data_IF_694071536277
#
_entry.id   IF_694071536277
#
_cell.length_a   1.000
_cell.length_b   1.000
_cell.length_c   1.000
_cell.angle_alpha   90.00
_cell.angle_beta   90.00
_cell.angle_gamma   90.00
#
_symmetry.space_group_name_H-M   'P 1'
#
loop_
_entity.id
_entity.type
_entity.pdbx_description
1 polymer ?
#
# COMPACT_ATOMS: atom_id res chain seq x y z
N UNK A 1 8.60 -27.78 18.63
CA UNK A 1 7.36 -28.28 19.65
C UNK A 1 5.89 -27.59 18.77
N UNK A 2 5.30 -28.52 18.78
CA UNK A 2 3.96 -28.38 17.86
C UNK A 2 2.98 -27.23 18.54
N UNK A 3 2.63 -26.19 17.81
CA UNK A 3 1.52 -25.38 18.90
C UNK A 3 -0.35 -25.54 18.23
N UNK A 4 -0.70 -24.99 19.20
CA UNK A 4 -2.22 -25.21 18.73
C UNK A 4 -2.75 -23.64 18.47
N UNK A 5 -3.30 -23.02 17.11
CA UNK A 5 -3.23 -21.52 16.51
C UNK A 5 -4.98 -21.84 16.53
N UNK A 6 -5.68 -21.37 17.83
CA UNK A 6 -6.98 -20.70 17.67
C UNK A 6 -7.40 -19.45 16.33
N UNK A 7 -8.09 -19.97 15.52
CA UNK A 7 -8.08 -18.91 14.65
C UNK A 7 -9.91 -17.83 15.55
N UNK A 8 -9.90 -17.33 14.98
CA UNK A 8 -10.75 -16.13 15.18
C UNK A 8 -11.25 -15.60 13.51
N UNK A 9 -12.84 -15.30 13.45
CA UNK A 9 -13.50 -14.90 12.25
C UNK A 9 -12.99 -13.36 11.59
N UNK A 10 -12.24 -12.55 12.45
CA UNK A 10 -11.60 -11.47 11.78
C UNK A 10 -10.50 -11.67 11.00
N UNK A 11 -9.77 -12.22 11.39
CA UNK A 11 -8.33 -13.19 10.53
C UNK A 11 -8.75 -13.29 9.56
N UNK A 12 -9.90 -14.41 9.40
CA UNK A 12 -10.11 -15.16 8.41
C UNK A 12 -10.65 -14.14 7.05
N UNK A 13 -11.47 -13.34 7.37
CA UNK A 13 -11.87 -12.08 6.66
C UNK A 13 -11.00 -10.98 6.14
N UNK A 14 -10.35 -10.83 6.76
CA UNK A 14 -9.33 -10.53 6.47
C UNK A 14 -7.97 -10.71 5.63
N UNK A 15 -7.93 -12.59 5.67
CA UNK A 15 -6.74 -13.23 4.72
C UNK A 15 -7.45 -14.94 4.68
N UNK A 16 -8.43 -15.25 3.63
CA UNK A 16 -8.73 -16.11 3.79
C UNK A 16 -7.87 -17.61 3.78
N UNK A 17 -6.72 -17.38 3.32
CA UNK A 17 -5.49 -17.93 3.05
C UNK A 17 -4.92 -18.31 4.73
N UNK A 18 -4.91 -17.23 5.49
CA UNK A 18 -4.57 -17.52 7.18
C UNK A 18 -4.29 -18.81 7.58
N UNK A 19 -5.19 -19.64 6.79
CA UNK A 19 -5.11 -21.49 7.74
C UNK A 19 -4.06 -21.84 7.08
N UNK A 20 -3.13 -21.65 5.88
CA UNK A 20 -1.97 -21.81 5.73
C UNK A 20 -0.68 -21.52 6.23
N UNK A 21 -0.91 -20.11 6.76
CA UNK A 21 0.54 -19.65 7.22
C UNK A 21 1.11 -19.84 8.92
N UNK A 22 0.64 -21.08 9.59
CA UNK A 22 0.93 -21.44 10.50
C UNK A 22 2.15 -23.08 10.36
N UNK A 23 2.72 -22.80 9.45
CA UNK A 23 3.85 -24.11 9.00
C UNK A 23 3.09 -25.64 9.67
N UNK A 24 4.01 -26.33 10.20
CA UNK A 24 3.46 -27.67 10.79
C UNK A 24 2.42 -27.69 11.56
N UNK A 25 1.94 -26.81 12.41
CA UNK A 25 1.56 -26.71 13.29
C UNK A 25 -0.33 -26.86 13.45
N UNK A 26 -0.94 -27.32 14.22
CA UNK A 26 -2.45 -27.22 14.69
C UNK A 26 -2.89 -26.07 14.43
N UNK A 27 -3.85 -25.91 13.40
CA UNK A 27 -4.82 -24.87 12.78
C UNK A 27 -6.22 -24.72 13.41
N UNK A 28 -6.99 -24.67 14.44
CA UNK A 28 -7.97 -25.24 15.07
C UNK A 28 -8.98 -24.27 14.60
N UNK A 29 -10.07 -24.37 14.20
CA UNK A 29 -11.48 -23.23 14.06
C UNK A 29 -12.16 -23.71 15.04
N UNK A 30 -12.89 -22.59 16.21
CA UNK A 30 -14.08 -23.10 16.49
C UNK A 30 -15.19 -23.08 15.94
N UNK A 31 -16.36 -23.53 16.50
CA UNK A 31 -17.76 -23.79 15.81
C UNK A 31 -18.34 -22.43 15.85
N UNK A 32 -17.79 -21.45 16.53
CA UNK A 32 -18.65 -20.54 16.52
C UNK A 32 -18.21 -19.17 14.96
N UNK A 33 -16.79 -19.85 14.87
CA UNK A 33 -16.26 -18.90 13.79
C UNK A 33 -17.16 -19.54 12.18
N UNK A 34 -17.29 -20.45 12.37
CA UNK A 34 -18.07 -21.40 11.38
C UNK A 34 -19.63 -20.42 11.02
N UNK A 35 -20.43 -20.17 12.58
CA UNK A 35 -21.65 -19.84 12.15
C UNK A 35 -21.56 -18.32 11.62
N UNK A 36 -20.40 -17.63 12.28
CA UNK A 36 -20.47 -16.20 12.04
C UNK A 36 -19.79 -15.85 10.83
N UNK A 37 -19.12 -16.88 9.78
CA UNK A 37 -18.52 -17.21 8.59
C UNK A 37 -20.51 -17.52 7.30
N UNK A 38 -20.85 -18.78 8.12
CA UNK A 38 -22.33 -18.64 7.30
C UNK A 38 -23.25 -17.06 7.58
N UNK A 39 -22.79 -16.20 8.49
CA UNK A 39 -23.61 -15.00 8.29
C UNK A 39 -22.97 -13.74 7.58
N UNK A 40 -21.68 -13.73 7.73
CA UNK A 40 -21.10 -13.29 7.31
C UNK A 40 -20.82 -13.26 5.60
N UNK A 41 -21.12 -14.63 5.09
CA UNK A 41 -21.38 -14.99 3.81
C UNK A 41 -22.42 -13.96 2.79
N UNK A 42 -23.63 -13.74 3.36
CA UNK A 42 -24.65 -12.70 3.16
C UNK A 42 -24.14 -11.19 2.40
N UNK A 43 -22.91 -11.05 3.57
CA UNK A 43 -22.65 -9.46 3.04
C UNK A 43 -22.23 -9.31 1.93
N UNK A 44 -22.82 -7.43 1.90
CA UNK A 44 -21.88 -7.35 0.19
C UNK A 44 -20.14 -7.04 0.44
N UNK A 45 -19.97 -6.53 -0.73
CA UNK A 45 -18.44 -6.06 -0.87
C UNK A 45 -17.05 -7.32 -0.74
N UNK A 46 -16.32 -7.01 0.19
CA UNK A 46 -15.19 -7.77 0.70
C UNK A 46 -15.15 -8.82 1.70
N UNK A 47 -15.50 -7.99 2.29
CA UNK A 47 -16.16 -9.14 3.39
C UNK A 47 -17.19 -10.81 3.52
N UNK A 48 -17.90 -10.14 2.15
CA UNK A 48 -18.60 -10.92 2.43
C UNK A 48 -18.26 -12.11 0.95
N UNK A 49 -17.22 -11.74 0.23
CA UNK A 49 -16.38 -12.44 -0.41
C UNK A 49 -15.47 -13.08 -0.02
N UNK A 50 -14.90 -12.64 0.69
CA UNK A 50 -13.36 -13.10 1.93
C UNK A 50 -14.00 -14.53 2.49
N UNK A 51 -15.64 -14.24 3.18
CA UNK A 51 -16.43 -15.12 3.95
C UNK A 51 -16.58 -16.64 2.96
N UNK A 52 -17.13 -16.21 1.74
CA UNK A 52 -17.09 -17.10 0.17
C UNK A 52 -16.08 -17.88 0.25
N UNK A 53 -15.07 -16.96 0.39
CA UNK A 53 -13.81 -17.60 0.19
C UNK A 53 -13.19 -18.60 1.03
N UNK A 54 -13.04 -18.46 2.06
CA UNK A 54 -12.93 -19.30 3.28
C UNK A 54 -13.72 -20.36 3.50
N UNK A 55 -15.25 -20.38 2.63
CA UNK A 55 -16.16 -21.48 3.47
C UNK A 55 -16.11 -22.24 2.10
N UNK A 56 -15.33 -21.84 0.79
CA UNK A 56 -14.86 -22.43 -0.29
C UNK A 56 -13.80 -23.71 -0.08
N UNK A 57 -12.49 -23.00 0.50
CA UNK A 57 -11.60 -23.37 1.63
C UNK A 57 -11.68 -24.92 2.75
N UNK A 58 -12.54 -24.89 3.36
CA UNK A 58 -13.03 -25.21 4.09
C UNK A 58 -13.55 -26.42 3.45
N UNK A 59 -14.97 -26.46 2.49
CA UNK A 59 -15.34 -27.41 1.95
C UNK A 59 -13.93 -28.42 1.53
N UNK A 60 -13.29 -27.84 0.22
CA UNK A 60 -12.20 -28.43 -0.19
C UNK A 60 -11.39 -29.22 0.96
N UNK A 61 -10.82 -28.63 2.14
CA UNK A 61 -10.33 -29.74 3.20
C UNK A 61 -11.41 -30.53 3.44
N UNK A 62 -12.89 -30.62 3.48
CA UNK A 62 -13.60 -31.37 4.44
C UNK A 62 -13.77 -32.59 3.07
N UNK A 63 -13.45 -32.52 1.89
CA UNK A 63 -13.03 -33.17 0.47
C UNK A 63 -12.48 -34.34 0.79
N UNK A 64 -11.32 -33.52 1.38
CA UNK A 64 -10.11 -34.37 2.08
C UNK A 64 -9.91 -35.32 2.98
N UNK A 65 -10.42 -35.09 3.84
CA UNK A 65 -10.75 -35.89 5.22
C UNK A 65 -11.68 -35.15 6.41
N UNK A 66 -11.44 -35.75 7.22
CA UNK A 66 -13.10 -35.63 8.66
C UNK A 66 -12.33 -34.19 9.11
N UNK A 67 -13.01 -32.97 9.05
CA UNK A 67 -12.36 -31.66 9.73
C UNK A 67 -12.71 -31.84 11.65
N UNK A 68 -13.21 -33.12 11.91
CA UNK A 68 -13.10 -33.06 13.37
C UNK A 68 -12.17 -33.66 14.05
N UNK A 69 -11.73 -34.74 12.99
CA UNK A 69 -10.31 -35.56 13.00
C UNK A 69 -8.72 -34.66 13.29
N UNK A 70 -8.87 -33.68 12.23
CA UNK A 70 -7.87 -33.09 11.51
C UNK A 70 -7.60 -33.28 10.11
N UNK A 71 -7.48 -32.32 9.26
CA UNK A 71 -6.97 -31.78 7.68
C UNK A 71 -6.29 -31.87 7.53
N UNK A 72 -4.65 -32.72 7.34
CA UNK A 72 -3.70 -31.75 6.46
C UNK A 72 -3.26 -31.40 5.44
N UNK A 73 -2.75 -30.19 5.83
CA UNK A 73 -2.51 -29.21 4.69
C UNK A 73 -1.32 -28.75 4.05
N UNK A 74 -1.15 -28.46 2.84
CA UNK A 74 -0.15 -28.57 1.94
C UNK A 74 1.19 -28.11 2.92
N UNK A 75 1.07 -26.84 3.85
CA UNK A 75 2.46 -26.81 4.07
C UNK A 75 2.91 -27.34 5.68
N UNK A 76 2.60 -28.67 5.56
CA UNK A 76 2.55 -29.76 6.67
C UNK A 76 1.83 -29.60 8.04
N UNK A 77 0.85 -28.50 8.04
CA UNK A 77 0.07 -28.19 9.17
C UNK A 77 -0.68 -29.14 9.29
N UNK A 78 -2.38 -29.00 10.61
CA UNK A 78 -3.57 -29.97 10.45
C UNK A 78 -4.51 -28.74 10.31
N UNK A 79 -5.03 -28.49 9.81
CA UNK A 79 -6.56 -28.17 10.29
C UNK A 79 -7.72 -29.02 10.79
N UNK A 80 -8.35 -28.26 12.26
CA UNK A 80 -9.08 -29.02 12.82
C UNK A 80 -10.25 -28.22 12.97
N UNK A 81 -11.57 -28.83 12.99
CA UNK A 81 -12.67 -28.19 13.68
C UNK A 81 -12.92 -28.12 15.23
N UNK A 82 -13.34 -27.39 16.23
CA UNK A 82 -13.39 -27.76 17.15
C UNK A 82 -14.63 -27.41 18.10
N UNK A 83 -15.57 -28.28 18.59
CA UNK A 83 -16.71 -27.95 19.21
C UNK A 83 -16.39 -27.06 20.18
N UNK A 84 -17.72 -26.59 20.77
CA UNK A 84 -18.06 -25.48 22.13
C UNK A 84 -17.31 -26.57 22.81
N UNK A 85 -16.38 -26.32 24.30
CA UNK A 85 -16.31 -27.12 25.10
C UNK A 85 -17.49 -26.52 26.50
N UNK A 86 -18.54 -27.50 26.83
CA UNK A 86 -19.63 -27.42 27.00
C UNK A 86 -19.05 -27.28 28.49
N UNK A 87 -18.19 -27.95 29.09
CA UNK A 87 -17.96 -28.58 30.46
C UNK A 87 -16.91 -27.37 31.02
N UNK A 88 -16.50 -26.71 30.36
CA UNK A 88 -15.65 -25.42 30.80
C UNK A 88 -16.64 -23.89 30.88
N UNK A 89 -15.97 -23.22 32.48
CA UNK A 89 -16.69 -22.50 32.54
C UNK A 89 -16.16 -21.45 32.51
N UNK A 90 -16.60 -19.96 32.15
CA UNK A 90 -16.11 -19.10 32.06
C UNK A 90 -16.41 -18.08 33.13
N UNK A 91 -15.38 -17.03 33.70
CA UNK A 91 -15.84 -16.35 34.82
C UNK A 91 -17.42 -15.33 34.22
N UNK A 92 -18.36 -15.19 35.01
CA UNK A 92 -20.06 -14.42 35.35
C UNK A 92 -19.27 -13.74 34.62
N UNK A 93 -18.20 -12.45 34.51
CA UNK A 93 -18.53 -11.32 33.78
C UNK A 93 -18.61 -11.61 31.97
N UNK A 94 -18.21 -12.75 31.67
CA UNK A 94 -17.91 -12.74 30.12
C UNK A 94 -19.14 -13.96 29.60
N UNK A 95 -20.21 -13.70 29.27
CA UNK A 95 -21.44 -13.53 28.39
C UNK A 95 -21.50 -14.64 27.51
N UNK A 96 -21.75 -15.99 27.69
CA UNK A 96 -21.67 -17.24 26.07
C UNK A 96 -23.01 -16.44 24.97
N UNK A 97 -22.98 -15.16 24.86
CA UNK A 97 -23.85 -14.71 24.03
C UNK A 97 -23.22 -14.11 22.91
N UNK A 98 -22.09 -13.53 23.32
CA UNK A 98 -20.88 -13.08 22.58
C UNK A 98 -19.97 -14.08 22.09
N UNK A 99 -19.94 -13.86 20.99
CA UNK A 99 -19.30 -14.44 19.81
C UNK A 99 -17.97 -14.57 20.43
N UNK A 100 -17.23 -13.79 20.18
CA UNK A 100 -15.54 -13.97 21.23
C UNK A 100 -15.79 -14.43 22.48
N UNK A 101 -16.18 -14.55 23.11
CA UNK A 101 -16.42 -15.28 24.52
C UNK A 101 -15.97 -16.71 24.38
N UNK A 102 -16.70 -17.09 23.40
CA UNK A 102 -17.05 -18.29 22.86
C UNK A 102 -16.16 -18.98 22.45
N UNK A 103 -15.00 -18.06 21.02
CA UNK A 103 -13.68 -18.42 21.17
C UNK A 103 -12.56 -18.39 22.29
N UNK A 104 -12.93 -17.46 23.45
CA UNK A 104 -12.08 -17.72 24.49
C UNK A 104 -12.60 -19.41 25.42
N UNK A 105 -13.54 -19.02 25.29
CA UNK A 105 -14.16 -21.07 25.92
C UNK A 105 -13.21 -22.09 25.67
N UNK A 106 -13.37 -22.21 23.95
CA UNK A 106 -12.40 -23.47 22.86
C UNK A 106 -10.84 -23.31 23.44
N UNK A 107 -10.71 -21.78 23.90
CA UNK A 107 -8.82 -21.58 23.71
C UNK A 107 -8.68 -22.35 25.61
N UNK A 108 -9.60 -22.07 26.37
CA UNK A 108 -9.53 -22.73 27.99
C UNK A 108 -9.47 -24.08 27.81
N UNK A 109 -10.73 -24.50 26.90
CA UNK A 109 -10.74 -25.57 26.98
C UNK A 109 -9.62 -26.77 26.29
N UNK A 110 -9.30 -26.37 25.44
CA UNK A 110 -8.12 -27.01 24.94
C UNK A 110 -6.32 -26.82 25.78
N UNK A 111 -6.42 -25.41 26.50
CA UNK A 111 -5.44 -25.71 27.46
C UNK A 111 -5.46 -26.38 28.12
N UNK A 112 -6.64 -26.96 28.89
CA UNK A 112 -7.17 -28.10 29.85
C UNK A 112 -6.46 -29.60 29.48
N UNK A 113 -7.02 -29.27 28.07
CA UNK A 113 -7.23 -31.12 27.52
C UNK A 113 -6.13 -31.22 27.04
N UNK A 114 -4.92 -30.64 26.47
CA UNK A 114 -3.98 -30.31 25.38
C UNK A 114 -2.46 -30.20 26.70
N UNK A 115 -1.51 -31.47 26.08
CA UNK A 115 0.04 -30.24 26.32
C UNK A 115 0.50 -29.43 25.94
N UNK A 116 0.55 -29.12 24.45
CA UNK A 116 0.76 -28.36 23.19
C UNK A 116 0.33 -26.82 24.04
N UNK A 117 1.23 -25.46 23.72
CA UNK A 117 0.67 -24.39 23.93
C UNK A 117 -0.59 -24.22 22.86
N UNK A 118 -1.36 -23.34 23.50
CA UNK A 118 -2.24 -23.23 22.86
C UNK A 118 -2.33 -21.15 22.96
N UNK A 119 -2.58 -21.07 21.73
CA UNK A 119 -2.17 -19.07 21.07
C UNK A 119 -3.45 -19.16 20.34
N UNK A 120 -4.12 -17.98 20.70
CA UNK A 120 -5.64 -17.26 20.31
C UNK A 120 -5.48 -16.54 19.38
N UNK A 121 -5.37 -16.64 17.80
CA UNK A 121 -5.05 -15.82 16.90
C UNK A 121 -6.29 -14.82 16.47
N UNK A 122 -5.92 -13.58 17.01
CA UNK A 122 -7.15 -12.16 16.65
C UNK A 122 -6.21 -11.41 16.35
N UNK A 123 -7.13 -10.44 15.52
CA UNK A 123 -7.13 -8.47 15.36
C UNK A 123 -7.57 -8.12 16.20
N UNK A 124 -8.50 -8.60 16.91
CA UNK A 124 -9.49 -7.62 18.20
C UNK A 124 -8.24 -7.67 19.45
N UNK A 125 -8.17 -6.25 19.81
CA UNK A 125 -7.33 -5.68 20.91
C UNK A 125 -7.79 -6.07 22.31
N UNK A 126 -9.32 -6.62 21.91
CA UNK A 126 -10.32 -5.99 23.44
C UNK A 126 -10.22 -7.99 23.55
N UNK A 127 -9.49 -8.81 22.50
CA UNK A 127 -9.91 -10.11 22.58
C UNK A 127 -9.11 -10.54 22.86
N UNK A 128 -7.91 -10.03 22.63
CA UNK A 128 -6.25 -10.16 23.00
C UNK A 128 -6.19 -9.96 24.66
N UNK A 129 -6.91 -8.64 25.30
CA UNK A 129 -7.00 -8.05 26.40
C UNK A 129 -7.71 -9.05 27.23
N UNK A 130 -8.84 -9.69 26.23
CA UNK A 130 -9.48 -10.85 27.32
C UNK A 130 -8.94 -11.48 27.79
N UNK A 131 -8.41 -12.17 26.62
CA UNK A 131 -7.16 -13.58 26.52
C UNK A 131 -6.24 -13.46 27.83
N UNK A 132 -6.03 -12.18 28.04
CA UNK A 132 -4.47 -12.32 28.82
C UNK A 132 -5.15 -12.31 30.48
N UNK A 133 -6.64 -11.39 30.51
CA UNK A 133 -7.05 -11.47 31.67
C UNK A 133 -7.68 -13.48 32.28
N UNK A 134 -7.32 -14.11 31.06
CA UNK A 134 -7.87 -15.41 30.98
C UNK A 134 -6.51 -16.56 31.38
N UNK A 135 -5.34 -15.53 31.28
CA UNK A 135 -4.14 -16.48 31.39
C UNK A 135 -4.24 -17.26 30.12
N UNK A 136 -4.25 -16.61 28.72
CA UNK A 136 -4.26 -17.55 27.61
C UNK A 136 -3.23 -16.47 26.66
N UNK A 137 -2.42 -17.31 26.19
CA UNK A 137 -1.87 -16.45 24.91
C UNK A 137 -2.27 -16.05 23.73
N UNK A 138 -2.21 -14.91 23.51
CA UNK A 138 -3.05 -14.44 22.04
C UNK A 138 -2.02 -13.81 21.62
N UNK A 139 -2.26 -13.28 20.16
CA UNK A 139 -1.26 -12.95 19.18
C UNK A 139 -2.03 -12.31 18.08
N UNK A 140 -1.19 -11.34 17.34
CA UNK A 140 -2.02 -10.77 16.09
C UNK A 140 -1.02 -11.77 15.01
N UNK A 141 -2.68 -11.35 14.19
CA UNK A 141 -2.21 -12.09 12.77
C UNK A 141 -1.09 -11.27 11.95
N UNK A 142 -0.04 -11.67 11.78
CA UNK A 142 1.12 -11.04 11.08
C UNK A 142 1.49 -11.39 10.13
N UNK A 143 0.88 -12.26 9.68
CA UNK A 143 1.44 -12.62 8.21
C UNK A 143 1.69 -11.74 6.72
N UNK A 144 0.65 -10.87 6.56
CA UNK A 144 0.48 -9.76 5.42
C UNK A 144 1.11 -8.30 6.08
N UNK A 145 1.85 -8.53 7.33
CA UNK A 145 2.31 -7.11 7.87
C UNK A 145 3.72 -6.88 7.59
N UNK A 146 3.82 -5.43 6.70
CA UNK A 146 5.42 -5.29 6.77
C UNK A 146 5.94 -4.62 8.07
N UNK A 147 7.12 -4.31 7.82
CA UNK A 147 8.09 -3.98 9.21
C UNK A 147 7.02 -2.41 9.60
N UNK A 148 7.60 -2.23 10.99
CA UNK A 148 7.18 -0.71 11.22
C UNK A 148 7.29 -0.18 10.70
N UNK A 149 6.86 1.15 10.76
CA UNK A 149 6.79 2.32 9.39
C UNK A 149 8.83 2.94 9.77
N UNK A 150 8.70 3.54 10.94
CA UNK A 150 10.54 4.23 11.07
C UNK A 150 11.30 2.98 10.40
N UNK A 151 11.10 1.59 10.14
CA UNK A 151 12.35 1.13 9.10
C UNK A 151 11.88 0.28 8.07
N UNK A 152 10.45 0.99 7.40
CA UNK A 152 10.14 0.85 6.36
C UNK A 152 11.45 1.02 5.31
N UNK A 153 11.29 0.83 3.88
CA UNK A 153 12.32 1.02 3.03
C UNK A 153 11.41 2.50 2.51
N UNK A 154 12.61 3.57 2.10
CA UNK A 154 12.16 4.81 2.04
C UNK A 154 12.00 5.35 0.84
N UNK A 155 12.39 4.72 -0.15
CA UNK A 155 13.15 4.69 -1.60
C UNK A 155 14.49 5.63 -1.93
N UNK A 156 14.82 6.17 -0.68
CA UNK A 156 15.94 7.30 -0.73
C UNK A 156 16.70 7.38 0.49
N UNK A 157 18.19 7.72 0.47
CA UNK A 157 18.71 7.78 1.29
C UNK A 157 20.07 8.87 1.51
N UNK A 158 20.86 9.73 2.04
CA UNK A 158 21.87 10.27 2.58
C UNK A 158 23.36 9.43 2.34
N UNK A 159 24.66 10.08 1.41
CA UNK A 159 25.66 9.56 1.34
C UNK A 159 26.56 10.56 1.35
N UNK A 160 27.50 10.13 1.67
CA UNK A 160 28.81 10.53 1.51
C UNK A 160 30.05 10.03 0.65
N UNK A 161 30.99 11.08 -0.11
CA UNK A 161 31.47 10.57 -0.87
C UNK A 161 32.66 11.53 -0.41
N UNK A 162 33.95 10.79 -1.02
CA UNK A 162 35.10 11.80 -1.49
C UNK A 162 34.85 13.08 -2.49
N UNK A 163 35.72 13.84 -1.78
CA UNK A 163 35.30 15.31 -2.73
C UNK A 163 36.25 15.31 -3.87
N UNK A 164 36.88 14.55 -4.34
CA UNK A 164 37.30 14.14 -5.91
C UNK A 164 36.05 13.14 -6.55
N UNK A 165 35.79 12.40 -6.24
CA UNK A 165 34.46 12.03 -6.58
C UNK A 165 33.35 12.19 -6.70
N UNK A 166 32.63 13.17 -5.75
CA UNK A 166 31.88 14.21 -5.90
C UNK A 166 32.12 14.94 -7.22
N UNK A 167 33.82 15.40 -7.34
CA UNK A 167 33.59 16.48 -8.28
C UNK A 167 33.28 15.91 -9.78
N UNK A 168 33.92 14.43 -10.10
CA UNK A 168 33.33 13.80 -11.09
C UNK A 168 32.07 13.13 -11.42
N UNK A 169 31.48 13.23 -10.52
CA UNK A 169 29.93 12.78 -10.10
C UNK A 169 29.08 13.08 -11.93
N UNK A 170 29.25 13.80 -11.75
CA UNK A 170 28.35 13.84 -13.24
C UNK A 170 28.76 13.67 -14.55
N UNK A 171 29.87 13.46 -14.54
CA UNK A 171 30.62 12.83 -15.80
C UNK A 171 30.52 11.06 -15.69
N UNK A 172 31.33 10.79 -14.38
CA UNK A 172 31.35 9.40 -14.65
C UNK A 172 30.40 8.54 -13.75
N UNK A 173 29.98 9.36 -12.78
CA UNK A 173 28.87 8.50 -12.05
C UNK A 173 30.26 8.28 -10.58
N UNK A 174 28.96 7.46 -9.34
CA UNK A 174 30.28 7.07 -8.17
C UNK A 174 30.14 6.00 -8.08
N UNK A 175 30.88 4.80 -7.88
CA UNK A 175 30.53 3.32 -7.49
C UNK A 175 29.72 3.23 -5.80
N UNK A 176 29.04 2.26 -5.63
CA UNK A 176 28.25 2.69 -4.53
C UNK A 176 28.72 1.71 -3.40
N UNK A 177 30.16 1.17 -3.53
CA UNK A 177 31.04 1.02 -2.62
C UNK A 177 32.19 2.14 -2.32
N UNK A 178 32.15 3.00 -3.29
CA UNK A 178 32.68 4.42 -2.90
C UNK A 178 32.33 5.47 -1.93
N UNK A 179 30.80 5.24 -1.04
CA UNK A 179 30.70 6.11 -0.75
C UNK A 179 30.08 5.16 0.89
N UNK A 180 29.75 6.40 1.82
CA UNK A 180 29.82 5.69 2.92
C UNK A 180 28.31 6.40 3.87
N UNK A 181 28.06 5.76 4.69
CA UNK A 181 26.58 6.73 5.69
C UNK A 181 27.36 6.75 7.15
N UNK A 182 27.71 7.73 7.80
CA UNK A 182 27.44 7.96 9.30
C UNK A 182 26.35 7.07 10.40
N UNK A 183 26.79 6.41 11.22
CA UNK A 183 26.38 5.88 12.33
C UNK A 183 26.07 7.25 13.65
N UNK A 184 25.00 6.76 14.57
CA UNK A 184 24.74 7.62 15.58
C UNK A 184 26.11 7.89 16.29
N UNK A 185 27.28 7.17 16.34
CA UNK A 185 28.30 7.62 16.47
C UNK A 185 29.50 8.32 16.07
N UNK A 186 28.95 8.62 14.65
CA UNK A 186 29.69 9.01 13.59
C UNK A 186 30.50 8.48 12.98
N UNK A 187 30.34 6.93 12.98
CA UNK A 187 31.33 5.78 12.62
C UNK A 187 30.55 5.48 11.29
N UNK A 188 31.77 5.57 10.12
CA UNK A 188 31.33 5.28 8.45
C UNK A 188 31.27 4.23 8.75
N UNK A 189 30.49 3.67 7.63
CA UNK A 189 30.08 2.49 7.46
C UNK A 189 29.50 2.75 5.70
N UNK A 190 29.62 1.22 4.82
CA UNK A 190 29.20 0.99 3.59
C UNK A 190 27.35 1.01 3.36
N UNK A 191 26.49 1.79 3.26
CA UNK A 191 25.19 1.46 3.27
C UNK A 191 25.15 0.20 2.05
N UNK A 192 24.05 -0.81 2.56
CA UNK A 192 23.32 -1.40 1.45
C UNK A 192 22.51 -1.02 0.42
N UNK A 193 23.13 -0.68 -0.97
CA UNK A 193 21.88 0.46 -1.53
C UNK A 193 21.37 -0.51 -2.72
N UNK A 194 20.32 -0.15 -2.86
CA UNK A 194 19.35 -1.51 -4.10
C UNK A 194 19.47 -0.36 -4.96
N UNK A 195 19.12 -1.12 -6.14
CA UNK A 195 18.58 -1.15 -7.43
C UNK A 195 17.47 0.25 -7.47
N UNK A 196 17.81 1.27 -8.70
CA UNK A 196 16.69 2.92 -8.38
C UNK A 196 16.63 2.95 -7.54
N UNK A 197 17.33 3.07 -5.98
CA UNK A 197 17.61 3.77 -4.53
C UNK A 197 17.90 4.98 -5.00
N UNK A 198 16.84 6.21 -4.88
CA UNK A 198 17.61 8.09 -4.65
C UNK A 198 18.42 8.31 -3.36
N UNK A 199 19.82 9.22 -4.34
CA UNK A 199 20.66 9.54 -3.03
C UNK A 199 20.73 10.79 -3.44
N UNK A 200 20.95 11.25 -2.26
CA UNK A 200 21.20 13.10 -1.56
C UNK A 200 23.00 12.37 -1.36
N UNK A 201 23.71 13.20 -2.20
CA UNK A 201 25.31 13.18 -2.39
C UNK A 201 25.80 14.13 -1.80
N UNK A 202 27.06 14.05 -0.06
CA UNK A 202 27.01 15.17 0.18
C UNK A 202 28.79 14.88 0.40
N UNK A 203 29.45 15.75 -0.53
CA UNK A 203 31.03 16.14 -0.13
C UNK A 203 31.11 15.88 1.13
N UNK A 204 32.32 14.87 1.71
CA UNK A 204 32.81 14.86 2.72
C UNK A 204 33.47 16.20 3.43
N UNK A 205 33.85 16.68 2.42
CA UNK A 205 35.21 18.48 2.59
C UNK A 205 33.78 19.54 2.74
N UNK A 206 32.90 19.14 2.19
CA UNK A 206 32.15 20.83 1.90
C UNK A 206 30.19 20.10 2.04
N UNK A 207 30.27 19.58 3.02
CA UNK A 207 28.92 19.27 3.25
C UNK A 207 27.41 19.94 2.87
N UNK A 208 27.80 21.07 2.58
CA UNK A 208 26.61 21.86 2.06
C UNK A 208 26.65 21.47 0.53
N UNK A 209 27.26 21.71 -0.27
CA UNK A 209 26.92 20.50 -1.73
C UNK A 209 26.77 19.73 -1.55
N UNK A 210 25.57 19.57 -2.54
CA UNK A 210 24.71 18.03 -3.01
C UNK A 210 24.78 18.00 -4.31
N UNK A 211 24.82 16.50 -4.34
CA UNK A 211 24.37 16.35 -5.48
C UNK A 211 22.97 15.17 -5.42
N UNK A 212 22.08 15.48 -6.59
CA UNK A 212 21.03 14.54 -6.38
C UNK A 212 21.01 12.98 -7.56
N UNK A 213 21.16 11.87 -7.37
CA UNK A 213 21.00 10.63 -7.86
C UNK A 213 20.55 9.67 -7.57
N UNK A 214 20.81 8.63 -8.48
CA UNK A 214 19.86 7.47 -8.63
C UNK A 214 20.95 5.98 -8.45
N UNK A 215 20.76 4.98 -7.81
CA UNK A 215 21.14 3.99 -8.16
C UNK A 215 21.24 3.26 -9.49
N UNK A 216 22.01 3.00 -9.97
CA UNK A 216 22.09 2.49 -11.40
C UNK A 216 23.04 0.71 -12.00
N UNK A 217 23.08 -0.42 -11.54
CA UNK A 217 23.49 -1.35 -11.79
C UNK A 217 25.39 -0.65 -10.96
N UNK A 218 24.82 -0.92 -9.49
CA UNK A 218 26.16 -0.53 -9.07
C UNK A 218 26.88 0.56 -8.55
N UNK A 219 26.19 1.79 -9.38
CA UNK A 219 26.52 2.96 -9.67
C UNK A 219 25.41 4.10 -9.40
N UNK A 220 26.33 5.36 -8.76
CA UNK A 220 25.06 6.43 -8.54
C UNK A 220 25.36 7.03 -10.09
N UNK A 221 24.13 7.58 -10.32
CA UNK A 221 24.63 8.19 -11.53
C UNK A 221 23.41 9.48 -11.43
N UNK A 222 23.62 10.89 -12.23
CA UNK A 222 22.64 11.49 -12.28
C UNK A 222 21.20 11.42 -12.34
N UNK A 223 20.57 12.55 -12.03
CA UNK A 223 19.22 12.14 -12.41
C UNK A 223 19.12 12.93 -14.04
N UNK A 224 18.26 12.08 -14.53
CA UNK A 224 18.06 12.43 -16.07
C UNK A 224 17.44 13.56 -16.52
N UNK A 225 15.96 13.80 -15.92
CA UNK A 225 15.07 14.68 -16.32
C UNK A 225 15.32 16.25 -15.42
N UNK A 226 16.43 16.01 -14.58
CA UNK A 226 16.66 17.43 -13.64
C UNK A 226 16.26 18.78 -14.41
N UNK A 227 16.47 18.85 -15.71
CA UNK A 227 16.06 20.07 -16.03
C UNK A 227 14.78 20.07 -17.10
N UNK A 228 13.84 19.24 -16.99
CA UNK A 228 12.65 18.82 -17.35
C UNK A 228 11.79 19.60 -16.95
N UNK A 229 10.85 20.50 -17.21
CA UNK A 229 9.53 21.07 -16.63
C UNK A 229 8.03 20.35 -17.17
N UNK A 230 8.15 19.43 -16.54
CA UNK A 230 6.74 18.64 -16.88
C UNK A 230 5.31 19.65 -17.15
N UNK A 231 4.53 20.00 -18.03
CA UNK A 231 3.22 20.85 -18.60
C UNK A 231 3.93 21.98 -17.27
N UNK A 232 4.94 22.66 -17.81
CA UNK A 232 5.46 23.95 -17.09
C UNK A 232 6.23 23.96 -15.47
N UNK A 233 5.93 22.27 -14.95
CA UNK A 233 6.08 22.76 -13.34
C UNK A 233 7.17 22.16 -13.27
N UNK A 234 8.26 23.02 -12.48
CA UNK A 234 9.64 22.77 -12.14
C UNK A 234 9.89 22.68 -10.68
N UNK A 235 10.72 21.35 -10.74
CA UNK A 235 11.01 20.85 -8.65
C UNK A 235 11.36 22.10 -7.73
N UNK A 236 10.60 22.09 -6.39
CA UNK A 236 11.22 22.80 -5.75
C UNK A 236 12.20 22.44 -4.96
N UNK A 237 12.01 20.71 -4.84
CA UNK A 237 12.87 20.01 -3.26
C UNK A 237 13.22 19.12 -3.79
N UNK A 238 14.02 18.16 -3.07
CA UNK A 238 14.88 16.77 -3.60
C UNK A 238 13.53 16.28 -3.85
N UNK A 239 12.99 15.84 -3.12
CA UNK A 239 11.37 14.41 -3.27
C UNK A 239 10.66 15.33 -4.62
N UNK A 240 11.03 16.09 -4.94
CA UNK A 240 10.18 16.71 -5.93
C UNK A 240 11.12 16.24 -7.53
N UNK A 241 12.42 16.52 -7.59
CA UNK A 241 13.03 16.04 -8.22
C UNK A 241 13.30 14.39 -8.52
N UNK A 242 13.09 13.43 -7.63
CA UNK A 242 13.21 12.44 -7.54
C UNK A 242 11.69 11.51 -8.10
N UNK A 243 10.74 12.16 -7.42
CA UNK A 243 9.47 12.12 -7.80
C UNK A 243 8.98 12.04 -9.35
N UNK A 244 9.72 13.41 -9.96
CA UNK A 244 9.73 13.65 -11.15
C UNK A 244 10.72 12.72 -12.18
N UNK A 245 11.96 12.34 -11.57
CA UNK A 245 12.83 11.48 -12.52
C UNK A 245 11.96 9.76 -12.40
N UNK A 246 11.55 10.01 -11.70
CA UNK A 246 10.61 8.44 -11.66
C UNK A 246 9.45 8.73 -12.33
N UNK A 247 8.76 9.53 -12.43
CA UNK A 247 7.93 9.95 -13.33
C UNK A 247 7.74 9.90 -14.66
N UNK A 248 8.78 10.25 -15.03
CA UNK A 248 9.59 10.79 -16.07
C UNK A 248 10.15 9.56 -17.27
N UNK A 249 10.32 8.81 -16.22
CA UNK A 249 11.22 7.31 -17.10
C UNK A 249 10.09 6.70 -17.72
N UNK A 250 10.58 6.37 -18.87
CA UNK A 250 9.46 5.70 -19.65
C UNK A 250 9.29 4.31 -18.76
N UNK A 251 7.90 3.24 -19.61
CA UNK A 251 7.04 2.31 -19.18
C UNK A 251 8.06 1.09 -19.05
N UNK A 252 8.95 0.74 -19.62
CA UNK A 252 10.03 -0.01 -19.81
C UNK A 252 11.08 -0.29 -18.70
N UNK A 253 11.30 1.32 -18.29
CA UNK A 253 12.10 1.14 -17.53
C UNK A 253 11.52 1.23 -15.85
N UNK A 254 10.44 2.11 -15.70
CA UNK A 254 10.06 2.30 -14.30
C UNK A 254 8.12 1.70 -14.33
N UNK A 255 8.27 0.74 -14.94
CA UNK A 255 6.18 0.44 -15.06
C UNK A 255 5.89 0.26 -13.61
N UNK A 256 6.31 0.31 -12.29
CA UNK A 256 5.77 0.48 -11.09
C UNK A 256 6.39 1.97 -10.46
N UNK A 257 5.94 2.76 -10.25
CA UNK A 257 5.95 3.63 -8.74
C UNK A 257 5.39 3.63 -7.84
N UNK A 258 5.86 3.60 -7.04
CA UNK A 258 5.23 4.02 -5.41
C UNK A 258 5.75 5.32 -4.73
N UNK A 259 4.77 6.25 -4.32
CA UNK A 259 5.36 7.59 -3.81
C UNK A 259 4.34 7.48 -2.49
N UNK A 260 5.24 7.36 -1.55
CA UNK A 260 4.53 7.41 -0.33
C UNK A 260 4.83 9.15 0.47
N UNK A 261 4.11 9.94 1.39
CA UNK A 261 4.12 11.25 1.77
C UNK A 261 2.80 11.59 2.28
N UNK A 262 2.88 12.70 2.96
CA UNK A 262 2.04 13.41 4.00
C UNK A 262 1.04 14.36 2.68
N UNK A 263 -0.07 14.33 2.59
CA UNK A 263 -1.23 15.25 1.95
C UNK A 263 -0.19 16.57 2.17
N UNK A 264 -0.06 17.36 1.06
CA UNK A 264 0.07 18.43 0.33
C UNK A 264 1.63 18.11 -0.07
N UNK A 265 2.38 17.00 -0.27
CA UNK A 265 3.64 16.91 -1.01
C UNK A 265 3.62 16.60 -2.76
N UNK A 266 2.36 17.15 -2.92
CA UNK A 266 2.28 17.30 -4.32
C UNK A 266 2.02 16.00 -5.58
N UNK A 267 2.15 15.03 -4.76
CA UNK A 267 2.10 13.38 -5.01
C UNK A 267 1.26 13.78 -6.55
N UNK A 268 -0.01 14.13 -6.70
CA UNK A 268 -0.78 13.56 -7.57
C UNK A 268 -0.74 14.38 -8.29
N UNK A 269 -0.70 15.91 -8.09
CA UNK A 269 -0.65 16.92 -8.69
C UNK A 269 0.47 17.20 -9.88
N UNK A 270 1.92 16.25 -9.42
CA UNK A 270 2.93 16.03 -10.23
C UNK A 270 2.98 14.88 -11.29
N UNK A 271 1.83 14.04 -10.62
CA UNK A 271 1.63 12.62 -11.77
C UNK A 271 0.84 13.24 -12.50
N UNK A 272 -0.25 13.76 -12.36
CA UNK A 272 -0.87 14.71 -13.21
C UNK A 272 -0.35 15.27 -14.61
N UNK A 273 0.80 16.46 -13.94
CA UNK A 273 1.37 17.11 -14.83
C UNK A 273 2.64 16.41 -15.66
N UNK A 274 3.03 15.11 -15.61
CA UNK A 274 3.85 14.16 -16.22
C UNK A 274 3.26 13.67 -16.96
N UNK A 275 1.15 12.95 -16.93
CA UNK A 275 1.26 12.39 -17.29
C UNK A 275 0.32 12.78 -18.56
N UNK A 276 0.12 14.18 -18.44
CA UNK A 276 -0.39 15.38 -19.36
C UNK A 276 0.61 15.27 -20.55
N UNK A 277 1.99 16.03 -19.63
CA UNK A 277 2.80 16.00 -20.52
C UNK A 277 3.72 14.94 -21.77
N UNK A 278 3.20 13.63 -21.24
CA UNK A 278 3.44 12.79 -21.95
C UNK A 278 2.43 12.15 -23.35
N UNK A 279 1.13 12.77 -23.09
CA UNK A 279 0.12 12.18 -23.85
C UNK A 279 0.00 13.57 -24.69
N UNK A 280 0.31 15.20 -24.38
CA UNK A 280 -0.01 16.18 -24.76
C UNK A 280 1.15 16.36 -25.92
N UNK A 281 1.93 17.05 -25.14
CA UNK A 281 3.22 18.18 -25.57
C UNK A 281 4.09 16.91 -26.36
N UNK A 282 4.52 15.74 -25.73
CA UNK A 282 5.85 14.32 -26.34
C UNK A 282 4.88 13.34 -26.30
N UNK A 283 3.81 13.23 -27.32
CA UNK A 283 3.16 11.94 -27.50
C UNK A 283 3.97 10.89 -27.96
N UNK A 284 4.84 9.91 -27.72
CA UNK A 284 5.97 9.01 -27.82
C UNK A 284 5.25 7.95 -28.34
N UNK A 285 3.01 7.86 -28.46
CA UNK A 285 2.50 7.09 -28.68
C UNK A 285 2.64 5.95 -27.54
N UNK A 286 3.71 6.22 -26.25
CA UNK A 286 3.65 5.32 -24.96
C UNK A 286 2.12 4.59 -24.77
N UNK A 287 1.42 6.23 -24.33
CA UNK A 287 0.10 5.76 -23.68
C UNK A 287 -0.97 6.38 -24.49
N UNK A 288 -2.10 6.34 -23.83
CA UNK A 288 -3.14 6.54 -24.80
C UNK A 288 -3.99 7.16 -23.63
N UNK A 289 -3.95 7.23 -22.76
CA UNK A 289 -4.86 7.77 -22.15
C UNK A 289 -3.67 7.72 -20.70
N UNK A 290 -4.80 8.66 -19.07
CA UNK A 290 -4.42 8.86 -17.89
C UNK A 290 -5.58 8.16 -17.14
N UNK A 291 -5.63 7.08 -16.64
CA UNK A 291 -6.75 6.61 -15.91
C UNK A 291 -6.14 6.80 -14.65
N UNK A 292 -7.04 7.44 -13.80
CA UNK A 292 -7.01 7.62 -12.16
C UNK A 292 -8.03 6.67 -11.33
N UNK A 293 -7.27 6.09 -10.62
CA UNK A 293 -8.61 5.58 -9.72
C UNK A 293 -7.96 5.69 -8.47
N UNK A 294 -9.48 5.72 -7.69
CA UNK A 294 -9.28 5.92 -5.95
C UNK A 294 -10.42 5.29 -5.11
N UNK A 295 -9.63 4.51 -4.13
CA UNK A 295 -10.18 3.38 -3.36
C UNK A 295 -11.15 4.16 -2.78
N UNK A 296 -12.04 3.57 -2.39
CA UNK A 296 -13.16 4.74 -1.41
C UNK A 296 -13.70 3.55 -0.73
N UNK A 297 -13.45 3.41 0.77
CA UNK A 297 -14.03 3.31 2.24
C UNK A 297 -15.64 3.18 2.19
N UNK A 298 -16.14 3.68 1.42
CA UNK A 298 -17.44 3.65 1.42
C UNK A 298 -18.36 3.21 0.38
N UNK A 299 -17.74 3.04 -0.80
CA UNK A 299 -18.26 2.45 -2.40
C UNK A 299 -18.03 0.74 -2.27
N UNK A 300 -17.02 -0.23 -1.56
CA UNK A 300 -17.00 -1.49 -1.64
C UNK A 300 -18.20 -2.23 -1.50
N UNK A 301 -19.49 -1.45 -0.65
CA UNK A 301 -20.46 -1.82 -0.59
C UNK A 301 -21.63 -1.36 -1.90
N UNK A 302 -21.00 -1.84 -3.22
CA UNK A 302 -21.99 -1.82 -4.40
C UNK A 302 -22.76 -0.06 -4.67
N UNK A 303 -22.23 0.04 -5.58
CA UNK A 303 -22.46 1.23 -6.21
C UNK A 303 -24.27 1.31 -6.43
N UNK A 304 -25.10 0.05 -6.20
CA UNK A 304 -25.88 0.45 -6.62
C UNK A 304 -27.27 1.35 -5.39
N UNK A 305 -26.38 1.40 -4.63
CA UNK A 305 -27.95 2.39 -4.16
C UNK A 305 -27.37 3.90 -4.46
N UNK A 306 -26.71 4.44 -5.31
CA UNK A 306 -26.80 5.67 -5.24
C UNK A 306 -27.58 6.19 -6.17
N UNK A 307 -28.59 6.98 -6.58
CA UNK A 307 -29.22 7.64 -7.50
C UNK A 307 -28.19 8.34 -8.69
N UNK A 308 -28.33 8.35 -10.06
CA UNK A 308 -27.58 8.77 -11.19
C UNK A 308 -27.09 7.43 -12.16
N UNK A 309 -26.54 8.50 -12.71
CA UNK A 309 -25.69 7.38 -13.71
C UNK A 309 -24.18 7.07 -13.34
N UNK A 310 -23.38 6.03 -14.13
CA UNK A 310 -22.34 5.67 -13.33
C UNK A 310 -21.50 7.09 -13.50
N UNK A 311 -21.30 7.89 -14.15
CA UNK A 311 -20.67 9.16 -14.20
C UNK A 311 -20.71 9.93 -13.43
N UNK A 312 -22.19 10.23 -13.14
CA UNK A 312 -22.73 10.99 -11.62
C UNK A 312 -22.35 10.10 -10.27
N UNK A 313 -21.97 9.06 -10.54
CA UNK A 313 -22.15 8.50 -9.10
C UNK A 313 -20.07 8.78 -8.86
N UNK A 314 -19.16 8.43 -10.02
CA UNK A 314 -17.83 8.53 -9.75
C UNK A 314 -17.34 10.16 -9.23
N UNK A 315 -18.20 11.20 -9.92
CA UNK A 315 -17.94 12.60 -10.14
C UNK A 315 -17.39 13.15 -8.97
N UNK A 316 -17.97 12.39 -7.65
CA UNK A 316 -17.44 12.85 -6.22
C UNK A 316 -16.20 12.23 -5.84
N UNK A 317 -15.83 11.54 -6.17
CA UNK A 317 -14.09 10.51 -6.29
C UNK A 317 -13.31 11.96 -6.85
N UNK A 318 -13.74 12.16 -8.32
CA UNK A 318 -13.18 13.20 -9.31
C UNK A 318 -12.52 14.28 -9.02
N UNK A 319 -13.36 15.20 -7.87
CA UNK A 319 -13.32 16.40 -7.20
C UNK A 319 -11.69 17.01 -6.89
N UNK A 320 -10.78 16.10 -5.83
CA UNK A 320 -9.57 16.49 -6.05
C UNK A 320 -8.89 16.08 -7.18
N UNK A 321 -8.91 15.34 -8.13
CA UNK A 321 -8.31 14.92 -9.38
C UNK A 321 -8.30 16.55 -10.77
N UNK A 322 -9.91 16.78 -10.51
CA UNK A 322 -10.40 18.48 -11.40
C UNK A 322 -9.65 19.39 -10.35
N UNK A 323 -9.67 19.87 -9.28
CA UNK A 323 -8.73 20.56 -8.52
C UNK A 323 -7.79 20.77 -8.92
N UNK A 324 -6.65 19.51 -8.76
CA UNK A 324 -5.29 19.43 -9.32
C UNK A 324 -5.14 20.03 -10.56
N UNK A 325 -5.89 19.57 -11.71
CA UNK A 325 -5.76 19.68 -13.11
C UNK A 325 -6.52 21.53 -13.05
N UNK A 326 -7.33 21.77 -12.65
CA UNK A 326 -7.50 23.11 -12.44
C UNK A 326 -6.17 23.91 -12.02
N UNK A 327 -5.78 23.53 -10.78
CA UNK A 327 -4.78 24.19 -10.81
C UNK A 327 -3.26 24.13 -11.86
N UNK A 328 -3.09 23.08 -12.22
CA UNK A 328 -2.29 22.61 -13.11
C UNK A 328 -2.23 23.69 -14.25
N UNK A 329 -3.31 23.96 -14.82
CA UNK A 329 -3.67 24.63 -16.41
C UNK A 329 -3.66 26.13 -15.92
N UNK A 330 -3.90 26.42 -14.60
CA UNK A 330 -3.94 27.87 -13.80
C UNK A 330 -1.97 28.70 -13.81
N UNK A 331 -1.53 27.28 -13.37
CA UNK A 331 -0.08 27.93 -12.62
C UNK A 331 0.86 27.33 -14.04
N UNK A 332 0.20 27.39 -15.54
CA UNK A 332 1.00 27.46 -16.71
C UNK A 332 1.49 28.83 -16.67
N UNK A 333 1.78 29.65 -16.50
CA UNK A 333 2.71 31.42 -16.21
C UNK A 333 2.57 31.32 -18.33
N UNK A 334 2.57 30.57 -19.30
CA UNK A 334 2.20 31.41 -20.37
C UNK A 334 0.78 31.06 -21.49
N UNK A 335 -0.02 30.76 -20.21
CA UNK A 335 -1.73 30.17 -20.60
C UNK A 335 -2.68 30.82 -19.05
N UNK A 336 -1.89 31.73 -18.66
CA UNK A 336 -2.88 32.48 -17.34
C UNK A 336 -4.43 32.72 -18.02
N UNK A 337 -5.15 32.10 -17.83
CA UNK A 337 -6.79 31.83 -17.86
C UNK A 337 -7.31 33.24 -16.81
N UNK A 338 -7.80 33.87 -17.59
CA UNK A 338 -8.22 35.27 -16.78
C UNK A 338 -9.76 35.10 -16.06
N UNK A 339 -10.28 34.06 -17.13
CA UNK A 339 -11.81 33.94 -16.86
C UNK A 339 -12.02 32.09 -16.38
N UNK A 340 -12.33 31.98 -14.95
CA UNK A 340 -12.93 30.82 -14.80
C UNK A 340 -13.70 30.08 -15.65
N UNK A 341 -14.22 30.64 -16.70
CA UNK A 341 -15.56 29.94 -17.52
C UNK A 341 -14.52 29.11 -18.57
N UNK A 342 -12.87 29.56 -19.38
CA UNK A 342 -12.69 29.34 -20.29
C UNK A 342 -11.73 28.59 -19.31
N UNK A 343 -11.13 28.44 -17.92
CA UNK A 343 -10.75 27.38 -17.06
C UNK A 343 -11.53 25.65 -17.33
N UNK A 344 -12.80 26.45 -17.03
CA UNK A 344 -13.44 25.08 -17.22
C UNK A 344 -13.78 24.57 -18.43
N UNK A 345 -13.82 25.14 -19.46
CA UNK A 345 -13.90 24.47 -21.01
C UNK A 345 -12.91 23.87 -21.21
N UNK A 346 -11.29 24.16 -20.54
CA UNK A 346 -10.25 23.50 -21.04
C UNK A 346 -10.24 22.34 -20.08
N UNK A 347 -11.12 22.20 -19.28
CA UNK A 347 -10.82 21.01 -18.30
C UNK A 347 -11.74 20.05 -18.87
N UNK A 348 -13.27 20.30 -19.50
CA UNK A 348 -13.77 19.76 -19.96
C UNK A 348 -13.54 19.21 -21.57
N UNK A 349 -13.11 20.00 -22.24
CA UNK A 349 -12.04 19.76 -23.41
C UNK A 349 -10.86 18.50 -23.01
N UNK A 350 -9.91 18.10 -22.29
CA UNK A 350 -9.12 17.37 -21.95
C UNK A 350 -10.02 16.18 -21.19
N UNK A 351 -11.47 15.82 -20.72
CA UNK A 351 -12.14 15.05 -20.64
C UNK A 351 -12.69 14.61 -21.34
N UNK A 352 -13.47 15.43 -22.41
CA UNK A 352 -14.42 14.82 -23.02
C UNK A 352 -13.47 14.21 -24.58
N UNK A 353 -12.12 14.73 -25.04
CA UNK A 353 -11.00 13.79 -25.99
C UNK A 353 -10.43 12.96 -24.82
N UNK A 354 -11.11 12.13 -23.57
CA UNK A 354 -10.81 11.19 -23.19
C UNK A 354 -8.94 10.66 -22.68
N UNK A 355 -8.77 12.05 -22.83
CA UNK A 355 -7.19 12.07 -22.08
C UNK A 355 -7.06 12.01 -20.97
N UNK A 356 -7.91 12.13 -19.94
CA UNK A 356 -8.34 11.67 -18.40
C UNK A 356 -9.23 11.03 -18.44
N UNK A 357 -9.79 9.64 -17.69
CA UNK A 357 -10.58 8.79 -17.20
C UNK A 357 -10.39 8.66 -15.67
N UNK A 358 -11.76 8.81 -15.00
CA UNK A 358 -11.44 8.23 -13.74
C UNK A 358 -12.74 6.85 -13.83
N UNK A 359 -12.18 5.88 -12.87
CA UNK A 359 -12.72 4.52 -12.72
C UNK A 359 -12.55 3.97 -11.20
N UNK A 360 -13.48 3.07 -10.75
CA UNK A 360 -13.62 2.83 -9.71
C UNK A 360 -12.70 1.28 -9.30
N UNK A 361 -11.93 1.68 -8.51
CA UNK A 361 -10.99 0.28 -8.51
C UNK A 361 -11.11 -0.96 -8.86
N UNK A 362 -12.69 -1.44 -8.36
CA UNK A 362 -13.23 -2.07 -8.65
C UNK A 362 -13.31 -3.18 -10.46
N UNK A 363 -13.61 -1.94 -10.91
CA UNK A 363 -13.76 -2.16 -12.26
C UNK A 363 -12.72 -2.25 -13.27
N UNK A 364 -11.34 -2.26 -12.57
CA UNK A 364 -10.01 -2.58 -13.15
C UNK A 364 -9.60 -4.21 -12.97
N UNK A 365 -10.71 -4.99 -12.20
CA UNK A 365 -10.45 -6.07 -11.69
C UNK A 365 -10.94 -7.05 -12.73
N UNK A 366 -9.94 -7.73 -13.78
CA UNK A 366 -10.58 -8.65 -14.78
C UNK A 366 -10.28 -8.12 -16.19
N UNK A 367 -9.56 -6.73 -16.32
CA UNK A 367 -9.39 -6.38 -17.68
C UNK A 367 -7.54 -5.94 -17.58
N UNK A 368 -7.16 -6.47 -18.74
CA UNK A 368 -5.69 -5.95 -19.09
C UNK A 368 -5.50 -4.54 -19.49
N UNK A 369 -4.44 -4.35 -18.95
CA UNK A 369 -4.46 -2.84 -18.58
C UNK A 369 -3.03 -2.40 -19.92
N UNK A 370 -3.58 -1.74 -21.07
CA UNK A 370 -2.15 -1.74 -21.93
C UNK A 370 -2.72 -0.38 -22.39
N UNK A 371 -0.61 0.88 -22.69
CA UNK A 371 -0.42 1.60 -22.92
C UNK A 371 -1.34 2.58 -22.45
N UNK A 372 -1.56 2.57 -20.50
CA UNK A 372 -1.97 3.13 -19.57
C UNK A 372 -1.29 4.10 -18.72
N UNK A 373 -1.32 5.34 -18.36
CA UNK A 373 -0.34 5.89 -17.44
C UNK A 373 -1.95 5.71 -16.47
N UNK A 374 -1.53 4.91 -15.68
CA UNK A 374 -1.83 4.48 -14.25
C UNK A 374 -2.11 4.75 -12.69
N UNK A 375 -2.66 6.06 -12.34
CA UNK A 375 -2.76 6.77 -11.04
C UNK A 375 -3.54 5.90 -9.96
N UNK A 376 -3.28 5.50 -8.88
CA UNK A 376 -3.73 4.95 -8.26
C UNK A 376 -3.69 5.94 -6.78
N UNK A 377 -4.69 6.58 -6.79
CA UNK A 377 -4.15 8.03 -5.62
C UNK A 377 -4.78 7.23 -4.19
N UNK A 378 -4.30 7.73 -2.96
CA UNK A 378 -5.16 7.12 -1.75
C UNK A 378 -4.74 5.26 -1.04
N UNK A 379 -3.92 5.08 -2.39
CA UNK A 379 -3.45 3.61 -2.07
C UNK A 379 -3.23 2.97 -0.79
N UNK A 380 -3.30 3.98 0.25
CA UNK A 380 -2.71 3.57 1.65
C UNK A 380 -4.72 2.34 2.12
N UNK A 381 -5.14 3.06 1.07
CA UNK A 381 -6.92 2.42 1.32
C UNK A 381 -6.92 1.35 1.17
N UNK A 382 -6.55 0.25 0.05
CA UNK A 382 -6.37 -0.50 -0.48
C UNK A 382 -5.71 -1.73 0.43
N UNK A 383 -6.18 -2.96 0.18
CA UNK A 383 -6.05 -4.36 0.84
C UNK A 383 -4.66 -4.54 -0.16
N UNK A 384 -3.73 -5.88 0.38
CA UNK A 384 -2.69 -6.23 0.07
C UNK A 384 -3.14 -7.24 -1.23
N UNK A 385 -3.95 -7.60 -1.28
CA UNK A 385 -4.78 -8.41 -2.16
C UNK A 385 -5.65 -7.69 -3.54
N UNK A 386 -5.84 -6.56 -3.13
CA UNK A 386 -6.23 -5.45 -3.93
C UNK A 386 -4.86 -4.54 -4.84
N UNK A 387 -4.27 -4.67 -4.49
CA UNK A 387 -2.75 -4.06 -4.79
C UNK A 387 -1.80 -4.96 -5.82
N UNK A 388 -1.92 -6.20 -5.42
CA UNK A 388 -1.15 -7.05 -6.00
C UNK A 388 -2.41 -7.53 -7.83
N UNK A 389 -3.28 -7.39 -6.91
CA UNK A 389 -4.61 -7.98 -8.46
C UNK A 389 -4.47 -6.88 -9.12
N UNK A 390 -4.07 -5.32 -8.94
CA UNK A 390 -4.07 -4.27 -10.15
C UNK A 390 -2.79 -4.81 -10.41
N UNK A 391 -1.15 -4.87 -9.61
CA UNK A 391 0.18 -4.73 -10.56
C UNK A 391 0.47 -5.80 -11.40
N UNK A 392 -0.36 -7.28 -11.07
CA UNK A 392 -0.12 -8.23 -12.16
C UNK A 392 -0.83 -8.27 -13.55
N UNK A 393 -1.65 -7.15 -13.27
CA UNK A 393 -2.95 -6.59 -14.52
C UNK A 393 -1.52 -5.68 -15.70
N UNK A 394 -0.80 -4.94 -15.57
CA UNK A 394 -0.08 -4.14 -15.71
C UNK A 394 0.42 -4.96 -17.38
N UNK A 395 -0.38 -4.38 -18.29
CA UNK A 395 0.32 -5.26 -19.73
C UNK A 395 1.35 -4.11 -20.27
N UNK A 396 1.61 -4.31 -21.93
CA UNK A 396 2.72 -3.68 -22.20
C UNK A 396 2.12 -2.37 -22.44
N UNK A 397 3.02 -1.30 -22.05
CA UNK A 397 3.35 0.22 -22.13
C UNK A 397 2.46 0.52 -21.25
N UNK A 398 2.58 0.16 -20.21
CA UNK A 398 1.53 0.80 -19.10
C UNK A 398 2.49 1.25 -18.25
N UNK A 399 2.03 2.33 -17.02
CA UNK A 399 2.76 2.41 -16.39
C UNK A 399 2.13 2.79 -15.15
N UNK A 400 2.28 2.14 -13.97
CA UNK A 400 1.30 1.82 -12.33
C UNK A 400 1.93 2.77 -11.60
N UNK A 401 1.00 3.98 -11.06
CA UNK A 401 1.53 4.61 -10.67
C UNK A 401 0.57 4.77 -9.00
N UNK A 402 1.39 4.28 -7.94
CA UNK A 402 0.52 4.06 -6.35
C UNK A 402 1.07 5.29 -5.96
N UNK A 403 0.07 6.26 -5.06
CA UNK A 403 0.51 7.39 -4.22
C UNK A 403 -0.21 7.31 -2.83
N UNK A 404 -0.10 7.37 -1.44
CA UNK A 404 -0.60 7.75 -0.51
C UNK A 404 0.09 8.07 0.90
N UNK A 405 -0.58 8.08 1.53
CA UNK A 405 0.02 8.63 2.84
C UNK A 405 -0.27 7.46 3.78
N UNK A 406 0.77 5.99 4.52
CA UNK A 406 0.41 5.45 5.23
C UNK A 406 -0.20 6.06 6.72
N UNK A 407 -0.31 7.36 6.85
CA UNK A 407 -0.46 7.46 8.62
C UNK A 407 -2.63 7.83 8.23
N UNK A 408 -2.86 8.12 6.89
CA UNK A 408 -3.80 8.43 6.48
C UNK A 408 -5.11 7.44 6.12
N UNK A 409 -5.35 6.27 7.21
CA UNK A 409 -6.41 4.96 6.16
C UNK A 409 -7.61 5.66 7.01
N UNK A 410 -8.40 5.84 5.73
CA UNK A 410 -9.77 6.02 6.47
C UNK A 410 -10.46 4.27 6.17
N UNK A 411 -9.93 3.33 6.03
CA UNK A 411 -10.80 1.92 5.87
C UNK A 411 -10.30 1.26 7.07
N UNK A 412 -11.06 0.99 7.80
CA UNK A 412 -11.31 0.04 8.99
C UNK A 412 -10.89 -0.77 8.67
N UNK A 413 -10.11 -1.70 10.02
CA UNK A 413 -9.28 -3.01 9.46
C UNK A 413 -8.02 -3.11 9.04
N UNK A 414 -7.58 -1.62 8.22
CA UNK A 414 -6.20 -1.84 7.76
C UNK A 414 -5.51 -0.63 8.72
N UNK A 415 -4.24 -0.90 8.69
CA UNK A 415 -2.99 0.16 9.13
C UNK A 415 -2.08 0.29 8.54
N UNK A 416 -1.20 1.06 9.22
CA UNK A 416 0.31 1.48 8.51
C UNK A 416 1.13 0.55 8.02
N UNK A 417 0.68 -0.71 8.68
CA UNK A 417 1.80 -2.21 8.40
C UNK A 417 0.52 -3.24 7.35
N UNK A 418 -0.17 -2.90 7.75
CA UNK A 418 -1.75 -4.09 6.77
C UNK A 418 -1.83 -3.29 5.43
N UNK A 419 -1.67 -2.16 5.09
CA UNK A 419 -2.31 -1.42 3.89
C UNK A 419 -1.53 -1.85 2.65
N UNK A 420 -2.18 -1.86 1.55
CA UNK A 420 -1.88 -2.13 0.02
C UNK A 420 -0.55 -1.83 -0.48
N UNK A 421 -0.22 -0.14 -0.05
CA UNK A 421 0.67 0.52 -0.69
C UNK A 421 2.03 0.67 0.25
N UNK A 422 1.99 0.32 1.85
CA UNK A 422 3.02 -0.48 2.00
C UNK A 422 3.52 -1.84 2.01
N UNK A 423 2.49 -2.41 1.51
CA UNK A 423 2.50 -4.08 1.28
C UNK A 423 3.59 -3.97 -0.13
N UNK A 424 3.01 -3.18 -1.11
CA UNK A 424 3.53 -3.50 -2.42
C UNK A 424 5.42 -2.41 -2.12
N UNK A 425 5.17 -1.50 -1.17
CA UNK A 425 6.34 -1.12 -1.11
C UNK A 425 7.49 -1.70 -0.67
N UNK A 426 7.33 -2.45 -0.13
CA UNK A 426 8.33 -3.28 1.28
C UNK A 426 8.83 -5.04 -0.10
N UNK A 427 7.51 -5.33 -0.55
CA UNK A 427 7.98 -6.62 -1.21
C UNK A 427 8.47 -6.63 -2.86
N UNK A 428 8.85 -5.19 -3.51
CA UNK A 428 8.77 -4.70 -4.31
C UNK A 428 10.13 -3.96 -4.21
N UNK A 429 10.77 -3.57 -2.88
CA UNK A 429 11.92 -3.40 -3.28
C UNK A 429 12.71 -3.83 -3.70
N UNK A 430 13.86 -3.06 -3.99
CA UNK A 430 15.67 -3.51 -4.74
C UNK A 430 14.92 -4.20 -6.34
N UNK A 431 13.60 -4.24 -6.71
CA UNK A 431 12.93 -4.52 -7.92
C UNK A 431 13.44 -3.92 -8.68
N UNK A 432 14.00 -4.16 -10.36
CA UNK A 432 14.81 -3.11 -11.17
C UNK A 432 13.36 -2.62 -11.76
N UNK A 433 12.27 -3.00 -11.94
CA UNK A 433 10.48 -2.66 -12.33
C UNK A 433 10.48 -1.47 -11.30
N UNK A 434 10.31 -1.62 -10.38
CA UNK A 434 10.23 -0.92 -9.22
C UNK A 434 10.89 0.74 -8.97
N UNK A 435 10.30 1.95 -8.83
CA UNK A 435 11.19 2.85 -8.48
C UNK A 435 10.18 3.12 -7.58
N UNK A 436 10.48 3.61 -5.87
CA UNK A 436 10.50 4.07 -4.94
C UNK A 436 10.71 5.46 -4.22
N UNK A 437 9.74 6.11 -3.88
CA UNK A 437 10.00 7.16 -3.19
C UNK A 437 9.08 7.79 -1.89
N UNK A 438 9.74 8.32 -0.63
CA UNK A 438 8.79 8.24 0.45
C UNK A 438 9.15 10.09 0.59
N UNK A 439 8.16 10.95 -0.11
CA UNK A 439 8.01 12.61 0.57
C UNK A 439 8.18 12.81 2.13
N UNK A 440 9.30 13.42 2.44
CA UNK A 440 9.51 13.81 4.00
C UNK A 440 8.36 15.13 4.42
N UNK A 441 8.27 15.01 5.45
CA UNK A 441 7.46 16.05 5.89
C UNK A 441 8.03 17.85 5.69
N UNK A 442 9.19 17.83 5.54
CA UNK A 442 9.89 19.18 4.96
C UNK A 442 9.88 19.30 3.71
N UNK A 443 9.16 18.81 2.65
CA UNK A 443 9.05 18.65 1.47
C UNK A 443 7.32 19.14 1.30
N UNK A 444 6.69 19.08 2.31
CA UNK A 444 5.74 19.34 2.24
C UNK A 444 5.09 21.17 1.49
N UNK A 445 4.73 21.35 0.77
CA UNK A 445 3.75 22.90 0.15
C UNK A 445 2.98 23.31 0.73
N UNK A 446 2.79 23.29 1.67
CA UNK A 446 0.89 23.35 2.60
C UNK A 446 1.07 24.98 3.25
N UNK A 447 0.38 25.61 3.36
CA UNK A 447 -0.16 26.96 3.92
C UNK A 447 1.09 26.64 5.49
N UNK A 448 0.98 28.01 6.42
CA UNK A 448 2.03 28.22 7.31
C UNK A 448 1.03 27.14 7.90
N UNK A 449 -0.30 27.79 7.81
CA UNK A 449 -1.64 27.39 8.92
C UNK A 449 -1.41 25.79 9.14
N UNK A 450 -1.54 25.45 7.80
CA UNK A 450 -1.76 23.89 7.31
C UNK A 450 -0.11 23.12 7.76
N UNK A 451 0.77 23.98 7.80
CA UNK A 451 1.96 22.84 8.65
C UNK A 451 2.05 23.38 10.36
N UNK A 452 1.28 24.16 10.33
CA UNK A 452 1.52 24.51 12.09
C UNK A 452 0.71 23.52 12.98
N UNK A 453 -1.05 23.11 12.06
CA UNK A 453 -2.20 22.58 12.54
C UNK A 453 -1.64 21.21 12.65
N UNK A 454 -0.83 20.68 11.41
CA UNK A 454 -0.37 18.98 11.50
C UNK A 454 0.52 18.76 12.98
N UNK A 455 1.29 20.38 13.18
CA UNK A 455 2.39 19.81 14.36
C UNK A 455 1.41 19.70 15.59
N UNK A 456 0.45 20.31 16.00
CA UNK A 456 -0.28 20.51 17.02
C UNK A 456 -1.48 19.71 17.24
N UNK A 457 -2.01 19.02 16.18
CA UNK A 457 -3.28 18.13 16.33
C UNK A 457 -3.24 16.93 16.03
#
# INVERSE_FOLDING_TARGET
MIKIYVMDTNVLIQSPNALFSFEDNLVVLPMVVLEELDHLKKADGETGANARKCIRLLEELRQKGNLLEGVSLENGGICRVEKNFVDVELPVDLSLEVADNRILKVCLGLKKARKEQVVLVTKDILLRIKAQVLDLCAEDFISEQVIAHDRQYTGRCEVYAPDELFKDFKKKGIPVDEVYQLDENEKAFCPNLLENQFVIIKSDQARKKTHLGRVEHGILRKLEFKKSSPYGISPRNAGQYFLQEALMQPAEKAPLVIVKGMAGTSKTFYSLAVGLEKLMNHPTGEYRKILVCRPNAQFDEGIGFLPGDEQEKISPLMRPVLDNLEQLLDSNEDERYKDEEVLRDKVEEIYSRGFIQAEALNFIRGRSIVKTYLIIDEAQNTTPDQIKGIITRAGKDTKIILLGDPNQIDRPFLDERTNGLSYAAEHMKGSPLCWQLTMTAEECERSELAMEAVKRL
#
